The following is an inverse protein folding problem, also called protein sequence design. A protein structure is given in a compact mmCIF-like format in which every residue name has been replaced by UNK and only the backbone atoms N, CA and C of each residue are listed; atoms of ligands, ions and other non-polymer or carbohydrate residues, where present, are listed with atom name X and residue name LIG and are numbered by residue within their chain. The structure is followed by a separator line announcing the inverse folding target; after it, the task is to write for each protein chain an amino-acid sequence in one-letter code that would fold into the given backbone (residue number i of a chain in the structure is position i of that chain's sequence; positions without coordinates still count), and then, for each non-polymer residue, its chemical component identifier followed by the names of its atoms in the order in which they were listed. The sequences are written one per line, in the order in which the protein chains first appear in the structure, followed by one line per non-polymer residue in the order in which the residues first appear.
data_IF_656335668343
#
_entry.id   IF_656335668343
#
_cell.length_a   1.000
_cell.length_b   1.000
_cell.length_c   1.000
_cell.angle_alpha   90.00
_cell.angle_beta   90.00
_cell.angle_gamma   90.00
#
_symmetry.space_group_name_H-M   'P 1'
#
loop_
_entity.id
_entity.type
_entity.pdbx_description
1 polymer ?
#
# COMPACT_ATOMS: atom_id res chain seq x y z
N UNK A 1 18.52 -13.39 0.23
CA UNK A 1 19.04 -11.93 0.29
C UNK A 1 17.19 -11.77 1.26
N UNK A 2 17.42 -10.65 2.08
CA UNK A 2 16.18 -10.09 2.64
C UNK A 2 15.15 -9.77 1.82
N UNK A 3 14.15 -9.92 1.19
CA UNK A 3 13.40 -8.94 0.24
C UNK A 3 13.36 -7.41 0.20
N UNK A 4 12.82 -6.77 -0.05
CA UNK A 4 12.88 -5.17 -0.17
C UNK A 4 11.61 -5.00 0.45
N UNK A 5 11.70 -4.19 1.85
CA UNK A 5 10.62 -3.30 2.50
C UNK A 5 9.84 -2.49 1.78
N UNK A 6 8.42 -3.01 1.56
CA UNK A 6 7.85 -1.40 0.56
C UNK A 6 7.57 -0.34 1.79
N UNK A 7 8.74 0.84 1.74
CA UNK A 7 8.83 2.02 2.31
C UNK A 7 8.02 3.40 2.26
N UNK A 8 7.13 3.40 0.84
CA UNK A 8 6.40 3.63 0.48
C UNK A 8 4.94 4.31 1.24
N UNK A 9 5.04 4.68 2.51
CA UNK A 9 3.70 4.94 2.93
C UNK A 9 2.63 4.97 1.99
N UNK A 10 1.31 4.30 2.56
CA UNK A 10 0.08 4.40 2.21
C UNK A 10 -0.46 5.87 2.30
N UNK A 11 -0.28 6.96 2.46
CA UNK A 11 -0.80 8.29 2.42
C UNK A 11 -0.15 8.97 1.55
N UNK A 12 0.83 8.19 0.57
CA UNK A 12 1.65 8.70 -0.50
C UNK A 12 0.19 8.77 -1.85
N UNK A 13 0.54 9.79 -2.82
CA UNK A 13 -0.11 10.05 -3.77
C UNK A 13 0.50 10.40 -5.09
N UNK A 14 0.55 9.49 -6.37
CA UNK A 14 1.07 10.35 -7.37
C UNK A 14 -0.17 11.26 -8.41
N UNK A 15 0.67 11.76 -9.53
CA UNK A 15 -0.04 12.40 -10.33
C UNK A 15 -1.73 12.58 -9.86
N UNK A 16 -2.35 11.39 -10.27
CA UNK A 16 -3.77 10.69 -10.26
C UNK A 16 -4.39 11.01 -8.51
N UNK A 17 -3.54 11.91 -7.81
CA UNK A 17 -3.97 11.78 -6.40
C UNK A 17 -4.51 11.01 -5.58
N UNK A 18 -4.46 9.46 -6.21
CA UNK A 18 -4.71 8.23 -5.14
C UNK A 18 -3.49 7.93 -4.27
N UNK A 19 -4.44 7.72 -3.17
CA UNK A 19 -3.65 7.43 -1.80
C UNK A 19 -3.22 6.32 -2.19
N UNK A 20 -2.61 5.81 -1.54
CA UNK A 20 -1.55 4.10 -1.29
C UNK A 20 -1.14 3.45 -3.24
N UNK A 21 -1.71 3.96 -4.08
CA UNK A 21 -1.51 3.31 -5.16
C UNK A 21 -0.30 3.77 -5.63
N UNK A 22 0.95 4.43 -5.17
CA UNK A 22 2.45 4.31 -5.61
C UNK A 22 3.17 3.06 -4.67
N UNK A 23 2.56 3.21 -3.57
CA UNK A 23 2.90 1.66 -2.66
C UNK A 23 2.29 0.13 -3.32
N UNK A 24 1.23 0.31 -3.89
CA UNK A 24 0.79 -0.92 -4.38
C UNK A 24 1.27 -1.81 -5.69
N UNK A 25 1.65 -0.20 -6.23
CA UNK A 25 2.24 -0.80 -7.68
C UNK A 25 4.08 -1.25 -7.29
N UNK A 26 4.39 -0.32 -6.22
CA UNK A 26 5.69 -1.30 -6.03
C UNK A 26 5.68 -2.26 -5.24
N UNK A 27 5.02 -2.46 -4.71
CA UNK A 27 4.40 -4.07 -3.83
C UNK A 27 4.64 -5.33 -4.77
N UNK A 28 3.75 -5.07 -6.31
CA UNK A 28 3.58 -5.57 -6.98
C UNK A 28 4.49 -5.81 -8.03
N UNK A 29 5.42 -4.88 -8.10
CA UNK A 29 6.71 -4.82 -9.11
C UNK A 29 7.69 -5.18 -8.47
N UNK A 30 8.07 -5.52 -7.37
CA UNK A 30 8.76 -6.20 -6.44
C UNK A 30 8.58 -7.51 -6.12
N UNK A 31 7.53 -7.60 -5.97
CA UNK A 31 7.11 -9.45 -6.08
C UNK A 31 7.19 -9.96 -7.42
N UNK A 32 7.03 -9.48 -8.90
CA UNK A 32 7.24 -9.67 -10.01
C UNK A 32 8.57 -10.18 -10.35
N UNK A 33 9.74 -9.64 -9.26
CA UNK A 33 11.04 -9.37 -9.89
C UNK A 33 11.61 -10.93 -8.43
N UNK A 34 10.85 -11.41 -7.89
CA UNK A 34 11.04 -12.12 -6.78
C UNK A 34 12.14 -10.88 -5.30
N UNK A 35 11.79 -9.72 -5.76
CA UNK A 35 12.35 -8.71 -4.44
C UNK A 35 11.45 -8.54 -3.41
N UNK A 36 9.76 -8.82 -3.35
CA UNK A 36 9.37 -8.43 -2.25
C UNK A 36 9.34 -9.11 -1.24
N UNK A 37 9.65 -8.85 0.53
CA UNK A 37 9.66 -8.99 1.17
C UNK A 37 8.80 -10.13 1.76
N UNK A 38 9.14 -11.34 2.38
CA UNK A 38 7.81 -12.30 2.36
C UNK A 38 6.74 -12.26 3.61
N UNK A 39 6.81 -11.11 4.10
CA UNK A 39 5.55 -10.49 5.61
C UNK A 39 5.00 -9.61 4.50
N UNK A 40 4.90 -9.31 3.15
CA UNK A 40 4.62 -8.19 2.80
C UNK A 40 3.65 -8.97 1.09
N UNK A 41 1.90 -9.09 1.38
CA UNK A 41 1.73 -9.77 0.10
C UNK A 41 1.83 -8.42 -0.53
N UNK A 42 2.14 -9.40 -2.03
CA UNK A 42 1.88 -8.30 -3.52
C UNK A 42 1.09 -7.66 -3.47
N UNK A 43 -0.41 -8.14 -2.85
CA UNK A 43 -2.08 -7.60 -2.86
C UNK A 43 -2.77 -8.29 -2.13
N UNK A 44 -2.94 -7.34 -0.47
CA UNK A 44 -3.47 -7.25 0.53
C UNK A 44 -5.22 -7.42 -0.07
N UNK A 45 -5.67 -7.80 1.28
CA UNK A 45 -7.54 -7.49 1.39
C UNK A 45 -7.72 -6.13 1.74
N UNK A 46 -6.61 -5.28 2.31
CA UNK A 46 -6.92 -3.81 3.22
C UNK A 46 -6.64 -3.25 1.90
N UNK A 47 -5.31 -1.69 1.87
CA UNK A 47 -5.59 -0.38 0.92
C UNK A 47 -5.18 -1.24 -0.23
N UNK A 48 -4.69 -2.12 -0.69
CA UNK A 48 -4.72 -2.22 -2.00
C UNK A 48 -6.07 -2.47 -2.45
N UNK A 49 -6.86 -3.60 -1.89
CA UNK A 49 -8.09 -3.88 -2.16
C UNK A 49 -9.28 -2.54 -2.60
N UNK A 50 -9.10 -1.61 -1.44
CA UNK A 50 -9.76 -0.55 -1.71
C UNK A 50 -9.28 0.25 -3.01
N UNK A 51 -8.17 0.14 -3.48
CA UNK A 51 -7.49 1.13 -4.44
C UNK A 51 -8.50 0.37 -5.72
N UNK A 52 -8.33 -1.09 -5.49
CA UNK A 52 -8.92 -1.35 -6.87
C UNK A 52 -10.41 -1.19 -6.98
N UNK A 53 -10.76 -1.69 -5.97
CA UNK A 53 -12.25 -1.60 -5.50
C UNK A 53 -12.88 0.43 -6.20
N UNK A 54 -12.28 1.26 -5.02
CA UNK A 54 -12.17 2.36 -5.55
C UNK A 54 -12.51 2.71 -7.03
N UNK A 55 -11.02 2.45 -7.87
CA UNK A 55 -11.19 2.67 -8.83
C UNK A 55 -11.97 1.66 -9.64
N UNK A 56 -12.39 0.46 -9.72
CA UNK A 56 -13.29 -0.23 -10.33
C UNK A 56 -12.21 -1.41 -11.20
N UNK A 57 -11.38 -1.20 -10.89
CA UNK A 57 -10.08 -1.88 -11.21
C UNK A 57 -10.27 -3.91 -11.18
N UNK A 58 -9.98 -3.77 -12.48
CA UNK A 58 -9.78 -5.51 -12.48
C UNK A 58 -8.39 -6.14 -11.43
N UNK A 59 -8.91 -7.13 -10.87
CA UNK A 59 -7.44 -6.80 -9.91
C UNK A 59 -6.38 -8.21 -11.02
N UNK A 60 -6.80 -9.11 -11.82
CA UNK A 60 -6.25 -9.95 -12.37
C UNK A 60 -5.37 -9.01 -13.54
N UNK A 61 -5.87 -8.50 -14.01
CA UNK A 61 -5.69 -7.73 -15.12
C UNK A 61 -4.53 -6.50 -14.62
N UNK A 62 -4.55 -5.75 -13.46
CA UNK A 62 -3.57 -5.44 -12.67
C UNK A 62 -2.28 -5.43 -12.16
N UNK A 63 -2.00 -6.60 -11.47
CA UNK A 63 -1.47 -7.62 -11.26
C UNK A 63 -0.90 -8.12 -12.74
N UNK A 64 -1.58 -8.44 -13.69
CA UNK A 64 -0.84 -9.10 -14.55
C UNK A 64 0.19 -8.32 -15.47
N UNK A 65 -0.93 -6.62 -15.53
CA UNK A 65 -0.11 -5.50 -16.16
C UNK A 65 1.31 -5.20 -15.96
N UNK A 66 1.05 -5.08 -14.24
CA UNK A 66 2.46 -4.68 -13.88
C UNK A 66 4.01 -6.12 -13.75
N UNK A 67 3.58 -6.86 -13.27
CA UNK A 67 4.12 -7.97 -14.15
C UNK A 67 4.86 -8.03 -14.79
N UNK A 68 3.74 -8.35 -16.31
CA UNK A 68 4.56 -8.70 -17.32
C UNK A 68 5.42 -7.64 -18.18
N UNK A 69 4.53 -6.10 -17.88
CA UNK A 69 5.27 -4.77 -18.72
C UNK A 69 6.34 -4.15 -17.49
N UNK A 70 6.35 -4.53 -16.24
CA UNK A 70 7.33 -3.79 -15.39
C UNK A 70 7.23 -2.10 -15.15
N UNK A 71 6.01 -1.42 -15.34
CA UNK A 71 6.23 -0.02 -15.94
C UNK A 71 6.76 0.82 -15.30
N UNK A 72 7.37 1.55 -15.26
CA UNK A 72 7.56 2.86 -14.48
C UNK A 72 6.20 3.42 -13.79
N UNK A 73 5.97 3.84 -12.46
CA UNK A 73 5.06 4.48 -11.71
C UNK A 73 4.31 5.73 -12.72
N UNK A 74 4.95 6.51 -13.45
CA UNK A 74 3.80 7.05 -14.31
C UNK A 74 3.64 6.38 -15.48
N UNK A 75 4.08 5.27 -16.24
CA UNK A 75 3.59 4.41 -16.68
C UNK A 75 1.73 3.54 -16.19
N UNK A 76 2.13 3.19 -15.50
CA UNK A 76 1.05 2.57 -14.64
C UNK A 76 -0.05 3.44 -14.16
N UNK A 77 -0.11 4.75 -13.77
CA UNK A 77 -0.77 5.38 -13.77
C UNK A 77 -1.13 6.07 -15.11
N UNK A 78 -0.51 6.47 -16.09
CA UNK A 78 -1.58 6.57 -17.07
C UNK A 78 -2.33 4.94 -17.87
N UNK A 79 -1.82 3.86 -17.39
CA UNK A 79 -2.81 2.44 -17.44
C UNK A 79 -4.13 2.29 -16.91
N UNK A 80 -3.67 3.09 -15.25
CA UNK A 80 -4.67 3.35 -14.37
C UNK A 80 -5.94 4.09 -14.86
N UNK A 81 -5.37 5.24 -15.37
CA UNK A 81 -6.51 6.31 -15.83
C UNK A 81 -7.44 5.95 -17.17
N UNK A 82 -6.91 5.02 -17.92
CA UNK A 82 -7.41 4.20 -19.42
C UNK A 82 -7.68 2.62 -18.95
N UNK A 83 -7.77 2.27 -17.68
CA UNK A 83 -8.76 0.88 -17.33
C UNK A 83 -9.40 1.34 -15.66
N UNK A 84 -9.47 2.62 -15.39
CA UNK A 84 -9.90 2.62 -14.22
C UNK A 84 -11.13 3.70 -13.91
N UNK A 85 -11.88 3.88 -13.14
CA UNK A 85 -12.78 5.12 -13.43
C UNK A 85 -12.16 6.17 -12.66
N UNK A 86 -12.22 7.17 -13.39
CA UNK A 86 -12.35 8.77 -12.80
C UNK A 86 -13.11 9.31 -12.16
N UNK A 87 -13.13 9.66 -11.45
CA UNK A 87 -14.35 10.96 -10.89
C UNK A 87 -13.93 11.30 -9.48
N UNK A 88 -13.95 12.78 -9.41
CA UNK A 88 -12.94 13.60 -8.83
C UNK A 88 -13.38 13.11 -7.35
N UNK A 89 -14.66 13.21 -7.32
CA UNK A 89 -15.24 12.76 -5.61
C UNK A 89 -15.04 11.11 -5.45
N UNK A 90 -15.32 10.33 -6.38
CA UNK A 90 -15.06 8.91 -6.16
C UNK A 90 -13.50 9.19 -5.43
N UNK A 91 -12.22 9.69 -6.17
CA UNK A 91 -11.08 9.68 -5.98
C UNK A 91 -10.95 10.38 -4.58
N UNK A 92 -11.70 11.45 -4.14
CA UNK A 92 -11.82 12.18 -2.41
C UNK A 92 -12.48 11.38 -1.89
N UNK A 93 -13.31 10.65 -2.06
CA UNK A 93 -13.92 9.24 -1.02
C UNK A 93 -12.91 8.18 -0.57
N UNK A 94 -12.72 7.68 -1.50
CA UNK A 94 -11.48 6.82 -1.70
C UNK A 94 -10.08 7.10 -0.52
N UNK A 95 -9.70 8.25 -0.89
CA UNK A 95 -8.83 8.83 -0.08
C UNK A 95 -9.14 9.35 1.19
N UNK A 96 -10.23 9.66 1.58
CA UNK A 96 -11.02 9.81 2.43
C UNK A 96 -11.16 8.49 3.60
N UNK A 97 -11.59 7.51 2.69
CA UNK A 97 -11.49 5.84 3.25
C UNK A 97 -10.25 5.45 3.82
N UNK A 98 -9.23 5.89 2.68
CA UNK A 98 -8.00 5.21 3.32
C UNK A 98 -7.45 5.94 4.82
N UNK A 99 -7.76 7.43 4.60
CA UNK A 99 -6.65 8.05 5.53
C UNK A 99 -8.03 8.41 6.98
N UNK A 100 -8.92 7.41 6.78
CA UNK A 100 -9.91 7.51 8.21
C UNK A 100 -9.95 5.90 8.60
N UNK A 101 -9.03 5.09 8.04
CA UNK A 101 -9.43 3.28 8.36
C UNK A 101 -8.51 3.01 9.61
N UNK A 102 -9.14 2.65 10.59
CA UNK A 102 -8.36 2.02 11.58
C UNK A 102 -7.85 0.80 11.45
N UNK A 103 -7.05 0.28 11.73
CA UNK A 103 -6.53 -0.88 12.13
C UNK A 103 -7.21 -1.38 13.19
N UNK A 104 -7.04 -2.83 13.56
CA UNK A 104 -8.03 -3.84 14.94
C UNK A 104 -6.83 -3.70 15.79
N UNK A 105 -7.48 -3.90 16.97
CA UNK A 105 -6.79 -3.73 18.23
C UNK A 105 -5.49 -4.47 18.34
N UNK A 106 -5.88 -6.03 17.68
CA UNK A 106 -5.25 -6.91 17.56
C UNK A 106 -3.80 -6.68 16.94
N UNK A 107 -3.49 -6.04 15.45
CA UNK A 107 -2.94 -5.47 14.75
C UNK A 107 -2.10 -4.54 14.90
N UNK A 108 -3.12 -3.12 15.63
CA UNK A 108 -2.37 -1.85 16.34
C UNK A 108 -1.14 -2.50 17.42
N UNK A 109 -1.99 -3.42 18.24
CA UNK A 109 -0.83 -3.55 19.58
C UNK A 109 0.34 -4.39 19.40
N UNK A 110 0.02 -5.18 17.89
CA UNK A 110 1.62 -5.95 17.54
C UNK A 110 2.16 -5.02 16.76
N UNK A 111 2.16 -3.83 16.19
CA UNK A 111 2.80 -2.92 15.50
C UNK A 111 3.66 -2.08 16.66
N UNK A 112 2.82 -1.43 17.57
CA UNK A 112 3.33 -0.70 18.62
C UNK A 112 3.85 -1.46 19.51
N UNK A 113 3.77 -2.53 19.81
CA UNK A 113 4.75 -3.99 20.63
C UNK A 113 5.96 -3.99 20.31
N UNK A 114 5.81 -4.31 18.50
CA UNK A 114 7.31 -4.20 17.83
C UNK A 114 8.01 -3.02 18.09
N UNK A 115 7.08 -1.94 17.89
CA UNK A 115 8.27 -0.35 17.69
C UNK A 115 8.59 -0.39 19.53
N UNK A 116 8.15 -0.67 20.46
CA UNK A 116 8.39 -0.09 21.79
C UNK A 116 7.56 0.99 22.10
N UNK A 117 6.97 0.77 21.63
CA UNK A 117 5.66 1.92 21.82
C UNK A 117 4.57 1.62 22.44
N UNK A 118 3.54 2.25 23.79
CA UNK A 118 2.91 1.99 24.63
C UNK A 118 1.69 2.19 23.92
N UNK A 119 1.02 1.09 23.63
CA UNK A 119 -0.60 1.62 23.47
C UNK A 119 -1.65 2.37 23.82
N UNK A 120 -1.63 3.49 24.18
CA UNK A 120 -2.41 4.40 24.54
C UNK A 120 -3.65 4.99 23.91
N UNK A 121 -3.79 4.46 22.86
CA UNK A 121 -5.19 4.48 21.71
C UNK A 121 -4.86 5.80 21.10
N UNK A 122 -3.93 6.51 21.16
CA UNK A 122 -3.71 7.71 20.50
C UNK A 122 -3.14 7.66 18.82
N UNK A 123 -2.65 6.44 19.01
CA UNK A 123 -2.26 5.78 17.56
C UNK A 123 -3.01 4.73 16.72
N UNK A 124 -3.72 5.40 16.19
CA UNK A 124 -5.50 4.44 15.54
C UNK A 124 -5.12 4.56 13.79
N UNK A 125 -4.79 5.38 13.24
CA UNK A 125 -4.72 5.59 12.16
C UNK A 125 -3.73 4.30 11.32
N UNK A 126 -4.51 3.62 10.37
CA UNK A 126 -3.72 2.40 9.61
C UNK A 126 -2.01 3.01 8.54
N UNK A 127 -2.43 4.13 8.46
CA UNK A 127 -1.23 4.69 7.69
C UNK A 127 -0.15 4.82 8.57
N UNK A 128 0.11 5.35 9.33
CA UNK A 128 0.62 5.73 10.30
C UNK A 128 1.26 4.14 10.80
N UNK A 129 0.54 3.30 11.23
CA UNK A 129 0.59 2.06 11.62
C UNK A 129 1.37 1.22 10.76
N UNK A 130 1.14 1.28 9.50
CA UNK A 130 2.01 0.47 8.23
C UNK A 130 3.31 1.56 8.40
N UNK A 131 3.66 2.85 8.34
CA UNK A 131 4.81 3.53 8.33
C UNK A 131 5.75 2.95 9.55
N UNK A 132 5.18 2.84 10.94
CA UNK A 132 6.35 2.28 11.79
C UNK A 132 6.59 0.73 11.91
N UNK A 133 5.52 -0.06 11.63
CA UNK A 133 5.53 -1.66 10.93
C UNK A 133 6.71 -1.52 9.68
N UNK A 134 6.56 -0.51 8.38
CA UNK A 134 7.95 -1.12 7.77
C UNK A 134 9.34 0.16 8.17
N UNK A 135 9.21 0.66 9.07
CA UNK A 135 10.09 1.15 9.55
C UNK A 135 10.73 0.43 10.38
N UNK A 136 10.08 -0.57 11.03
CA UNK A 136 10.64 -1.51 12.13
C UNK A 136 11.39 -2.54 11.39
N UNK A 137 10.33 -3.32 10.22
CA UNK A 137 11.02 -4.08 9.80
C UNK A 137 11.91 -4.05 8.35
N UNK A 138 12.34 -2.79 8.41
CA UNK A 138 13.67 -1.81 7.69
C UNK A 138 14.60 -2.21 8.34
N UNK A 139 14.83 -1.84 9.52
CA UNK A 139 15.78 -1.32 10.30
C UNK A 139 16.35 -2.83 10.85
N UNK A 140 15.00 -3.90 11.36
CA UNK A 140 14.93 -5.24 11.07
C UNK A 140 15.98 -6.27 10.00
N UNK A 141 15.79 -6.31 9.26
CA UNK A 141 16.61 -6.57 7.70
C UNK A 141 17.80 -5.74 7.78
N UNK A 142 18.39 -5.06 8.69
CA UNK A 142 20.09 -4.56 8.31
C UNK A 142 20.57 -5.24 9.77
N UNK A 143 20.22 -5.93 10.51
CA UNK A 143 20.66 -6.25 11.77
C UNK A 143 20.76 -7.82 12.31
#
# INVERSE_FOLDING_TARGET
MAGMIPTISSGVAGPLGVLHLPRFWSKVLMDAKGQLHEDYPACGAGFDQMVLDGLGLDKDATLAYISDNSPTYPQFESWVSENGSFDDAAVAELNAAISGYNHDDDTRGGILGASGIDDDGSILDAVNLNNLDDWYELHASLG
#
